data_IF_782396433014
#
_entry.id   IF_782396433014
#
_cell.length_a   1.000
_cell.length_b   1.000
_cell.length_c   1.000
_cell.angle_alpha   90.00
_cell.angle_beta   90.00
_cell.angle_gamma   90.00
#
_symmetry.space_group_name_H-M   'P 1'
#
loop_
_entity.id
_entity.type
_entity.pdbx_description
1 polymer ?
#
# COMPACT_ATOMS: atom_id res chain seq x y z
N UNK A 1 19.96 1.60 9.54
CA UNK A 1 18.61 0.34 9.57
C UNK A 1 17.23 1.19 9.96
N UNK A 2 16.92 2.33 10.30
CA UNK A 2 15.60 2.68 10.93
C UNK A 2 14.90 2.78 9.30
N UNK A 3 15.31 3.28 8.44
CA UNK A 3 14.46 3.75 7.13
C UNK A 3 14.38 2.28 6.79
N UNK A 4 14.76 1.45 6.93
CA UNK A 4 14.91 0.11 6.21
C UNK A 4 13.75 -1.00 6.62
N UNK A 5 13.86 -0.57 8.33
CA UNK A 5 12.68 -1.31 8.94
C UNK A 5 11.28 -0.59 8.90
N UNK A 6 11.39 0.60 8.37
CA UNK A 6 9.72 1.42 8.49
C UNK A 6 9.58 1.22 6.67
N UNK A 7 10.65 0.63 5.55
CA UNK A 7 10.06 0.42 4.06
C UNK A 7 9.53 -0.91 4.73
N UNK A 8 10.11 -1.77 5.20
CA UNK A 8 9.97 -3.28 5.35
C UNK A 8 8.24 -3.15 6.55
N UNK A 9 8.31 -2.59 7.41
CA UNK A 9 7.18 -2.45 8.17
C UNK A 9 5.87 -1.77 6.90
N UNK A 10 5.98 -0.92 6.44
CA UNK A 10 5.68 -0.88 5.01
C UNK A 10 4.76 -1.38 3.78
N UNK A 11 5.91 -2.35 3.42
CA UNK A 11 5.89 -3.74 3.12
C UNK A 11 4.79 -4.57 3.67
N UNK A 12 5.40 -4.96 4.49
CA UNK A 12 4.73 -6.15 5.08
C UNK A 12 3.11 -5.79 5.31
N UNK A 13 2.82 -4.95 5.80
CA UNK A 13 1.37 -3.82 6.44
C UNK A 13 0.64 -4.12 4.83
N UNK A 14 1.46 -3.66 3.65
CA UNK A 14 0.21 -3.71 1.98
C UNK A 14 -0.04 -4.88 2.04
N UNK A 15 1.25 -5.72 1.99
CA UNK A 15 1.08 -7.02 1.32
C UNK A 15 -0.14 -7.70 2.35
N UNK A 16 0.17 -7.85 3.74
CA UNK A 16 -1.03 -8.39 4.52
C UNK A 16 -2.54 -8.09 4.20
N UNK A 17 -2.43 -6.57 3.78
CA UNK A 17 -3.97 -6.22 3.62
C UNK A 17 -4.44 -6.32 1.91
N UNK A 18 -3.44 -6.99 0.85
CA UNK A 18 -3.50 -6.93 -0.21
C UNK A 18 -4.01 -8.89 -0.57
N UNK A 19 -3.24 -9.24 0.32
CA UNK A 19 -3.96 -10.92 0.78
C UNK A 19 -5.09 -11.36 1.25
N UNK A 20 -5.24 -10.22 1.88
CA UNK A 20 -6.53 -10.24 2.79
C UNK A 20 -7.41 -9.78 1.72
N UNK A 21 -7.38 -8.66 0.57
CA UNK A 21 -8.54 -8.41 -0.25
C UNK A 21 -8.46 -9.19 -1.38
N UNK A 22 -7.02 -10.12 -1.85
CA UNK A 22 -7.42 -10.87 -3.18
C UNK A 22 -8.47 -12.39 -2.43
N UNK A 23 -7.71 -12.72 -1.30
CA UNK A 23 -8.61 -13.51 -0.57
C UNK A 23 -10.04 -13.47 -0.60
N UNK A 24 -10.84 -12.54 -0.38
CA UNK A 24 -12.08 -11.70 0.00
C UNK A 24 -12.69 -11.93 -1.39
N UNK A 25 -11.78 -11.11 -2.90
CA UNK A 25 -12.28 -11.34 -3.77
C UNK A 25 -12.11 -12.61 -4.47
N UNK A 26 -11.19 -13.80 -4.26
CA UNK A 26 -11.28 -14.83 -5.19
C UNK A 26 -12.41 -15.45 -4.23
N UNK A 27 -13.12 -15.18 -3.12
CA UNK A 27 -14.17 -16.40 -2.43
C UNK A 27 -15.53 -15.89 -2.86
N UNK A 28 -15.19 -14.21 -3.39
CA UNK A 28 -16.84 -14.15 -4.12
C UNK A 28 -17.12 -14.29 -5.54
N UNK A 29 -16.03 -14.33 -6.11
CA UNK A 29 -15.75 -14.32 -7.44
C UNK A 29 -15.57 -15.55 -7.99
N UNK A 30 -14.77 -16.31 -7.75
CA UNK A 30 -14.19 -17.87 -8.07
C UNK A 30 -14.68 -18.82 -6.67
N UNK A 31 -15.97 -18.98 -6.87
CA UNK A 31 -16.21 -20.52 -5.69
C UNK A 31 -15.39 -21.27 -6.02
N UNK A 32 -15.81 -21.87 -7.33
CA UNK A 32 -15.56 -23.03 -7.50
C UNK A 32 -13.93 -23.57 -8.62
N UNK A 33 -13.45 -22.26 -7.86
CA UNK A 33 -12.01 -22.09 -9.10
C UNK A 33 -10.65 -23.20 -8.56
N UNK A 34 -10.62 -23.72 -9.18
CA UNK A 34 -8.36 -24.52 -8.98
C UNK A 34 -7.70 -23.55 -9.04
N UNK A 35 -7.26 -22.89 -7.86
CA UNK A 35 -6.75 -22.01 -7.65
C UNK A 35 -4.94 -22.72 -8.19
N UNK A 36 -4.72 -22.22 -9.44
CA UNK A 36 -3.32 -22.00 -9.55
C UNK A 36 -2.27 -21.53 -8.64
N UNK A 37 -1.24 -22.06 -8.16
CA UNK A 37 -0.23 -21.74 -7.18
C UNK A 37 0.95 -20.45 -7.93
N UNK A 38 0.75 -20.42 -9.19
CA UNK A 38 1.06 -18.98 -9.75
C UNK A 38 0.33 -17.77 -9.43
N UNK A 39 -0.98 -17.83 -9.13
CA UNK A 39 -1.32 -16.57 -8.44
C UNK A 39 -0.52 -16.23 -6.99
N UNK A 40 0.33 -16.85 -6.74
CA UNK A 40 0.47 -16.19 -5.30
C UNK A 40 2.01 -15.74 -5.70
N UNK A 41 2.66 -16.11 -6.87
CA UNK A 41 3.91 -15.46 -7.08
C UNK A 41 3.49 -14.27 -7.95
N UNK A 42 2.47 -14.13 -8.51
CA UNK A 42 2.14 -13.09 -9.33
C UNK A 42 1.82 -11.96 -8.42
N UNK A 43 0.98 -12.06 -6.93
CA UNK A 43 0.51 -11.46 -6.17
C UNK A 43 2.20 -10.84 -5.45
N UNK A 44 2.89 -11.72 -5.66
CA UNK A 44 4.20 -11.05 -5.01
C UNK A 44 4.64 -10.21 -5.57
N UNK A 45 4.91 -10.84 -6.76
CA UNK A 45 5.72 -9.42 -7.66
C UNK A 45 4.75 -8.39 -8.12
N UNK A 46 3.50 -8.33 -7.99
CA UNK A 46 3.02 -7.18 -8.12
C UNK A 46 2.83 -5.70 -6.49
N UNK A 47 2.86 -6.47 -5.68
CA UNK A 47 3.41 -6.15 -4.40
C UNK A 47 4.99 -5.48 -4.29
N UNK A 48 5.70 -5.90 -4.76
CA UNK A 48 7.02 -5.44 -5.20
C UNK A 48 6.80 -4.14 -5.96
N UNK A 49 5.81 -4.41 -7.54
CA UNK A 49 6.16 -3.36 -8.10
C UNK A 49 5.34 -2.30 -7.43
N UNK A 50 4.30 -2.63 -6.79
CA UNK A 50 3.64 -1.33 -5.87
C UNK A 50 4.74 -0.45 -5.06
N UNK A 51 5.46 -1.63 -4.22
CA UNK A 51 6.17 -0.97 -3.01
C UNK A 51 7.53 -0.07 -3.86
N UNK A 52 7.88 -0.56 -5.00
CA UNK A 52 8.77 0.78 -5.61
C UNK A 52 8.35 1.82 -5.79
N UNK A 53 6.86 1.70 -6.40
CA UNK A 53 6.54 3.26 -6.53
C UNK A 53 6.73 4.16 -5.29
N UNK A 54 6.60 3.50 -4.39
CA UNK A 54 6.41 3.72 -2.58
C UNK A 54 8.01 4.38 -2.24
N UNK A 55 9.12 4.10 -3.12
CA UNK A 55 10.92 4.77 -2.82
C UNK A 55 10.47 5.79 -3.55
N UNK A 56 10.26 6.06 -4.64
CA UNK A 56 10.18 7.12 -5.84
C UNK A 56 9.57 8.19 -4.82
N UNK A 57 8.80 8.26 -3.86
CA UNK A 57 8.47 9.77 -3.30
C UNK A 57 9.06 10.47 -2.85
N UNK A 58 9.25 11.99 -3.17
CA UNK A 58 10.65 12.70 -2.77
C UNK A 58 10.37 13.35 -1.47
N UNK A 59 11.64 13.54 -0.29
CA UNK A 59 11.46 12.99 1.12
C UNK A 59 10.90 14.44 1.76
N UNK A 60 10.81 15.05 0.79
CA UNK A 60 10.61 16.74 1.17
C UNK A 60 9.08 17.00 0.52
N UNK A 61 7.75 17.03 0.47
CA UNK A 61 6.82 18.00 0.19
C UNK A 61 6.98 19.48 1.28
N UNK A 62 6.91 20.46 0.00
CA UNK A 62 7.24 21.35 0.64
C UNK A 62 5.98 22.34 0.83
N UNK A 63 4.33 21.90 0.52
CA UNK A 63 3.27 21.85 0.46
C UNK A 63 2.13 21.18 1.01
N UNK A 64 0.95 21.35 1.68
CA UNK A 64 0.03 19.91 1.51
C UNK A 64 -0.73 19.91 0.54
N UNK A 65 -1.09 21.40 -0.88
CA UNK A 65 -1.06 21.08 -1.67
C UNK A 65 -0.18 19.68 -2.35
N UNK A 66 0.68 19.91 -2.44
CA UNK A 66 1.68 18.35 -2.99
C UNK A 66 2.12 17.25 -2.64
N UNK A 67 1.91 16.74 -0.99
CA UNK A 67 1.32 15.75 -1.06
C UNK A 67 -0.13 15.46 -1.37
N UNK A 68 -0.92 16.10 -1.36
CA UNK A 68 -2.36 15.06 -2.16
C UNK A 68 -1.93 14.87 -3.00
N UNK A 69 -1.56 16.22 -4.23
CA UNK A 69 -0.91 14.86 -5.85
C UNK A 69 -0.47 13.93 -5.59
N UNK A 70 0.75 14.17 -4.95
CA UNK A 70 1.52 12.73 -5.06
C UNK A 70 0.63 11.64 -4.27
N UNK A 71 0.01 11.75 -3.40
CA UNK A 71 -0.81 10.84 -2.90
C UNK A 71 -1.85 10.03 -4.41
N UNK A 72 -2.31 11.13 -5.12
CA UNK A 72 -3.44 10.78 -6.19
C UNK A 72 -2.52 10.63 -7.10
N UNK A 73 -1.37 10.61 -7.60
CA UNK A 73 -0.21 9.99 -8.83
C UNK A 73 0.05 8.70 -8.31
N UNK A 74 0.23 8.39 -7.04
CA UNK A 74 0.79 6.81 -6.47
C UNK A 74 -0.48 6.30 -6.51
N UNK A 75 -1.76 6.66 -6.23
CA UNK A 75 -2.77 5.68 -6.46
C UNK A 75 -3.03 5.32 -7.92
N UNK A 76 -3.38 6.29 -8.59
CA UNK A 76 -2.88 5.90 -10.04
C UNK A 76 -2.02 5.02 -10.82
N UNK A 77 -1.12 5.47 -10.05
CA UNK A 77 0.10 3.92 -10.30
C UNK A 77 -0.01 2.79 -9.84
N UNK A 78 -0.79 2.14 -8.60
CA UNK A 78 -1.22 1.51 -8.07
C UNK A 78 -2.50 0.79 -9.18
N UNK A 79 -3.42 1.72 -9.31
CA UNK A 79 -4.44 1.19 -10.33
C UNK A 79 -3.51 0.51 -11.45
N UNK A 80 -2.96 1.50 -12.40
CA UNK A 80 -2.26 0.82 -13.73
C UNK A 80 -1.66 -0.59 -13.39
N UNK A 81 -0.72 -0.32 -12.22
CA UNK A 81 0.25 -2.03 -12.51
C UNK A 81 -0.86 -2.94 -12.18
N UNK A 82 -1.82 -3.12 -11.06
CA UNK A 82 -3.20 -3.79 -10.28
C UNK A 82 -3.60 -4.15 -11.38
N UNK A 83 -4.37 -3.19 -12.29
CA UNK A 83 -5.50 -3.76 -13.17
C UNK A 83 -4.43 -3.88 -14.40
N UNK A 84 -2.98 -3.64 -15.19
CA UNK A 84 -2.41 -4.53 -15.81
C UNK A 84 -2.04 -5.61 -15.67
N UNK A 85 -1.67 -5.98 -14.51
CA UNK A 85 -1.48 -6.98 -13.86
C UNK A 85 -2.39 -8.53 -14.61
N UNK A 86 -3.82 -7.55 -13.57
CA UNK A 86 -4.81 -8.85 -13.67
C UNK A 86 -4.99 -8.88 -14.75
N UNK A 87 -5.07 -7.68 -15.90
CA UNK A 87 -5.17 -7.81 -17.58
C UNK A 87 -4.38 -9.22 -17.99
N UNK A 88 -3.17 -8.65 -17.64
CA UNK A 88 -2.12 -9.79 -18.41
C UNK A 88 -2.42 -10.95 -17.81
N UNK A 89 -2.30 -11.61 -16.57
CA UNK A 89 -2.46 -12.66 -15.44
C UNK A 89 -4.08 -12.95 -15.85
N UNK A 90 -5.14 -12.38 -16.06
CA UNK A 90 -6.68 -12.67 -16.24
C UNK A 90 -7.28 -13.05 -15.27
N UNK A 91 -7.01 -12.35 -14.15
CA UNK A 91 -7.31 -12.08 -12.74
C UNK A 91 -9.03 -11.53 -12.69
N UNK A 92 -9.17 -11.15 -13.74
CA UNK A 92 -11.12 -10.75 -14.50
C UNK A 92 -11.21 -10.70 -15.51
N UNK A 93 -12.04 -11.23 -15.74
CA UNK A 93 -12.78 -11.39 -17.56
C UNK A 93 -13.12 -10.01 -17.72
N UNK A 94 -12.64 -8.71 -18.72
CA UNK A 94 -12.74 -7.45 -19.31
C UNK A 94 -14.11 -7.38 -19.86
N UNK A 95 -15.43 -8.44 -19.97
CA UNK A 95 -16.58 -8.24 -20.46
C UNK A 95 -17.58 -8.23 -19.14
N UNK A 96 -16.55 -8.72 -17.53
CA UNK A 96 -17.82 -7.68 -17.19
C UNK A 96 -17.58 -6.27 -15.68
N UNK A 97 -18.21 -5.84 -15.67
CA UNK A 97 -17.77 -4.31 -15.57
C UNK A 97 -17.65 -4.19 -14.17
N UNK A 98 -19.30 -5.43 -13.47
CA UNK A 98 -19.04 -5.45 -12.24
C UNK A 98 -17.92 -6.20 -11.48
N UNK A 99 -17.07 -6.45 -12.54
CA UNK A 99 -15.81 -7.31 -11.48
C UNK A 99 -14.80 -6.45 -11.77
N UNK A 100 -14.68 -5.95 -12.68
CA UNK A 100 -13.52 -4.52 -12.14
C UNK A 100 -14.17 -3.67 -11.49
N UNK A 101 -15.03 -2.91 -11.35
CA UNK A 101 -15.45 -1.71 -10.66
C UNK A 101 -15.39 -2.52 -8.89
N UNK A 102 -15.57 -3.71 -8.79
CA UNK A 102 -15.31 -4.04 -7.41
C UNK A 102 -13.78 -3.70 -6.87
N UNK A 103 -12.99 -4.58 -8.31
CA UNK A 103 -11.57 -4.61 -7.68
C UNK A 103 -11.03 -3.29 -7.91
N UNK A 104 -11.07 -1.79 -8.30
CA UNK A 104 -11.04 -0.95 -8.30
C UNK A 104 -11.77 -0.19 -6.91
N UNK A 105 -13.12 -0.95 -6.58
CA UNK A 105 -13.16 -0.42 -5.27
C UNK A 105 -11.87 -0.66 -4.17
N UNK A 106 -12.29 -2.18 -4.32
CA UNK A 106 -11.06 -2.72 -3.06
C UNK A 106 -9.40 -2.46 -3.27
N UNK A 107 -9.18 -1.46 -4.46
CA UNK A 107 -7.81 -0.85 -4.15
C UNK A 107 -8.26 0.04 -3.67
N UNK A 108 -8.89 0.84 -3.50
CA UNK A 108 -9.45 2.08 -2.96
C UNK A 108 -9.55 1.95 -1.62
N UNK A 109 -9.81 0.83 -1.09
CA UNK A 109 -9.94 0.63 0.28
C UNK A 109 -9.08 0.29 0.75
N UNK A 110 -8.16 -0.80 0.18
CA UNK A 110 -7.06 -0.75 0.76
C UNK A 110 -5.82 -0.01 0.40
N UNK A 111 -5.65 0.96 0.26
CA UNK A 111 -5.28 2.26 -0.35
C UNK A 111 -5.60 3.36 0.69
N UNK A 112 -6.81 3.85 1.20
CA UNK A 112 -7.25 4.28 1.99
C UNK A 112 -6.57 3.64 3.26
N UNK A 113 -6.91 2.77 4.01
CA UNK A 113 -7.02 1.90 5.37
C UNK A 113 -4.83 1.73 5.52
N UNK A 114 -4.33 1.49 4.64
CA UNK A 114 -2.58 1.43 4.20
C UNK A 114 -2.31 2.95 4.62
N UNK A 115 -2.83 3.83 3.88
CA UNK A 115 -2.87 5.19 4.12
C UNK A 115 -3.01 6.09 5.49
N UNK A 116 -3.96 5.86 6.11
CA UNK A 116 -4.56 5.86 7.32
C UNK A 116 -3.68 5.01 8.68
N UNK A 117 -3.50 3.99 8.69
CA UNK A 117 -2.57 2.87 9.49
C UNK A 117 -1.14 3.87 9.38
N UNK A 118 -0.61 3.81 8.74
CA UNK A 118 0.80 5.24 8.32
C UNK A 118 0.76 5.70 8.89
N UNK A 119 -0.41 7.17 8.58
CA UNK A 119 -0.34 8.34 9.28
C UNK A 119 -0.47 8.00 10.37
N UNK A 120 -0.99 7.24 11.10
CA UNK A 120 -0.98 6.90 12.78
C UNK A 120 0.24 6.56 13.13
N UNK A 121 0.61 5.42 12.50
CA UNK A 121 2.42 5.04 12.99
C UNK A 121 3.28 6.14 12.79
N UNK A 122 3.32 6.90 12.03
CA UNK A 122 4.51 8.17 11.87
C UNK A 122 3.90 9.14 12.71
N UNK A 123 2.40 9.61 13.07
CA UNK A 123 2.41 10.32 14.25
C UNK A 123 2.84 9.94 15.42
N UNK A 124 2.68 8.59 15.55
CA UNK A 124 2.72 7.93 16.94
C UNK A 124 4.71 7.62 17.07
N UNK A 125 5.17 7.55 16.11
CA UNK A 125 6.65 7.88 15.81
C UNK A 125 7.80 9.20 16.14
N UNK A 126 7.00 9.88 15.59
CA UNK A 126 7.55 11.62 16.20
C UNK A 126 7.02 11.75 17.18
N UNK A 127 5.58 11.65 18.10
CA UNK A 127 5.44 12.32 19.35
C UNK A 127 6.27 11.80 20.27
N UNK A 128 7.02 10.79 19.79
CA UNK A 128 8.21 9.50 20.91
C UNK A 128 9.61 9.87 20.70
N UNK A 129 9.64 10.58 19.33
CA UNK A 129 10.73 11.45 19.16
C UNK A 129 10.90 12.59 19.83
N UNK A 130 9.90 13.17 19.72
CA UNK A 130 9.55 14.41 20.23
C UNK A 130 10.31 14.65 22.06
N UNK A 131 9.43 13.52 22.48
CA UNK A 131 9.58 13.28 23.72
C UNK A 131 11.27 13.32 24.26
N UNK A 132 11.63 12.11 23.65
CA UNK A 132 13.07 12.13 23.78
C UNK A 132 13.99 13.02 23.40
N UNK A 133 13.73 14.18 22.37
CA UNK A 133 14.36 14.91 22.12
C UNK A 133 14.35 16.04 23.42
N UNK A 134 13.68 16.53 24.09
CA UNK A 134 13.28 16.88 25.19
C UNK A 134 14.08 16.56 26.72
N UNK A 135 13.93 15.95 27.04
CA UNK A 135 14.43 14.97 27.62
C UNK A 135 16.23 14.73 27.52
N UNK A 136 16.53 14.63 26.11
CA UNK A 136 17.98 14.79 25.84
C UNK A 136 18.63 16.47 26.38
N UNK A 137 17.31 17.30 26.19
CA UNK A 137 17.63 19.34 25.84
C UNK A 137 17.34 19.27 27.43
N UNK A 138 16.87 18.79 28.30
CA UNK A 138 16.21 18.77 29.98
C UNK A 138 17.84 17.99 30.27
N UNK A 139 18.33 17.61 29.93
CA UNK A 139 19.33 16.60 30.57
C UNK A 139 20.78 17.82 30.33
N UNK A 140 20.98 17.81 29.36
CA UNK A 140 21.73 18.84 28.63
C UNK A 140 21.93 20.24 29.78
N UNK A 141 20.62 21.02 30.08
CA UNK A 141 20.57 22.10 30.54
C UNK A 141 21.08 21.75 31.98
N UNK A 142 21.31 20.93 32.85
CA UNK A 142 21.06 20.33 33.63
C UNK A 142 22.58 20.21 34.38
#
# INVERSE_FOLDING_TARGET
MEKIKEILFTFACVTTMVLIGSATYITIFWKDAVLDYNILWQLIFTDILCSVGNVLYPKECKSKKQLYILIGIHYLYINVIVLGAGFFFEWFSPDNLYMICSLVFMIAVIFLTVSLLLQYYYKKKAEVMNERLQEYIKKKNK
#
